data_IF_876198792888
#
_entry.id   IF_876198792888
#
_cell.length_a   1.000
_cell.length_b   1.000
_cell.length_c   1.000
_cell.angle_alpha   90.00
_cell.angle_beta   90.00
_cell.angle_gamma   90.00
#
_symmetry.space_group_name_H-M   'P 1'
#
loop_
_entity.id
_entity.type
_entity.pdbx_description
1 polymer ?
#
# COMPACT_ATOMS: atom_id res chain seq x y z
N UNK A 1 28.15 -45.44 31.83
CA UNK A 1 27.42 -46.15 30.92
C UNK A 1 25.80 -45.43 31.55
N UNK A 2 25.45 -44.63 31.69
CA UNK A 2 25.61 -43.23 30.46
C UNK A 2 24.67 -42.20 31.17
N UNK A 3 25.68 -41.00 31.80
CA UNK A 3 25.70 -39.83 30.68
C UNK A 3 24.14 -38.97 30.55
N UNK A 4 23.45 -38.08 31.43
CA UNK A 4 23.18 -37.07 30.95
C UNK A 4 23.14 -36.73 29.65
N UNK A 5 22.07 -36.38 29.08
CA UNK A 5 21.30 -34.95 28.34
C UNK A 5 20.74 -34.45 28.64
N UNK A 6 21.02 -33.33 29.32
CA UNK A 6 20.86 -32.19 29.52
C UNK A 6 20.16 -31.29 27.86
N UNK A 7 18.57 -31.62 28.04
CA UNK A 7 18.29 -30.62 26.91
C UNK A 7 18.37 -29.07 27.38
N UNK A 8 19.81 -28.38 26.93
CA UNK A 8 19.67 -26.97 26.73
C UNK A 8 18.73 -26.65 25.99
N UNK A 9 18.46 -25.00 26.73
CA UNK A 9 18.04 -23.68 26.39
C UNK A 9 17.46 -24.11 24.31
N UNK A 10 16.38 -23.42 24.46
CA UNK A 10 16.00 -22.43 24.76
C UNK A 10 14.79 -21.47 24.03
N UNK A 11 13.89 -20.96 25.37
CA UNK A 11 12.21 -20.75 25.21
C UNK A 11 12.64 -18.83 26.18
N UNK A 12 13.66 -18.58 26.11
CA UNK A 12 14.11 -17.35 26.79
C UNK A 12 13.80 -16.08 25.62
N UNK A 13 14.18 -16.68 24.17
CA UNK A 13 13.89 -15.57 23.16
C UNK A 13 12.69 -14.75 22.71
N UNK A 14 11.61 -15.58 22.72
CA UNK A 14 10.54 -15.43 22.08
C UNK A 14 9.71 -14.23 22.75
N UNK A 15 9.60 -13.83 23.80
CA UNK A 15 8.93 -12.88 24.68
C UNK A 15 9.87 -11.31 24.80
N UNK A 16 10.58 -11.91 25.42
CA UNK A 16 11.70 -10.95 25.38
C UNK A 16 12.06 -10.13 23.94
N UNK A 17 11.84 -10.58 23.18
CA UNK A 17 11.62 -10.02 21.61
C UNK A 17 10.31 -8.88 21.44
N UNK A 18 9.15 -9.42 22.10
CA UNK A 18 8.33 -8.29 22.04
C UNK A 18 8.53 -7.35 23.01
N UNK A 19 8.97 -7.21 24.04
CA UNK A 19 9.68 -5.87 24.50
C UNK A 19 10.24 -4.86 24.15
N UNK A 20 11.06 -5.21 22.99
CA UNK A 20 11.96 -4.87 22.10
C UNK A 20 11.50 -3.91 21.22
N UNK A 21 10.29 -4.61 20.27
CA UNK A 21 9.22 -4.38 19.18
C UNK A 21 8.09 -3.39 19.62
N UNK A 22 7.80 -3.30 20.99
CA UNK A 22 7.10 -2.13 21.85
C UNK A 22 7.79 -0.57 21.96
N UNK A 23 7.34 0.05 20.78
CA UNK A 23 8.24 1.83 20.84
C UNK A 23 7.69 2.15 21.86
N UNK A 24 6.58 2.37 22.55
CA UNK A 24 6.56 3.44 23.26
C UNK A 24 7.08 3.13 24.77
N UNK A 25 8.04 4.22 24.83
CA UNK A 25 8.15 3.31 26.72
C UNK A 25 7.48 3.20 27.79
N UNK A 26 6.37 4.08 27.41
CA UNK A 26 5.03 4.33 28.77
C UNK A 26 4.04 3.19 28.75
N UNK A 27 3.42 2.66 27.53
CA UNK A 27 3.26 1.40 26.91
C UNK A 27 3.91 0.16 27.29
N UNK A 28 5.52 0.37 27.08
CA UNK A 28 6.17 -1.10 27.67
C UNK A 28 6.12 -1.23 29.08
N UNK A 29 6.03 -0.44 29.64
CA UNK A 29 5.83 -0.88 30.96
C UNK A 29 4.76 -1.75 31.72
N UNK A 30 3.54 -1.91 31.46
CA UNK A 30 2.52 -2.23 31.13
C UNK A 30 2.71 -4.07 30.09
N UNK A 31 3.45 -3.55 29.32
CA UNK A 31 3.73 -4.70 28.25
C UNK A 31 4.84 -5.71 29.07
N UNK A 32 5.66 -5.06 30.12
CA UNK A 32 6.43 -6.30 30.75
C UNK A 32 6.07 -6.68 32.10
N UNK A 33 4.81 -6.04 32.21
CA UNK A 33 3.95 -6.47 33.59
C UNK A 33 3.28 -7.99 33.01
N UNK A 34 2.64 -7.60 31.78
CA UNK A 34 1.93 -8.30 31.58
C UNK A 34 2.59 -9.89 31.06
N UNK A 35 3.95 -9.85 30.90
CA UNK A 35 4.87 -11.02 30.34
C UNK A 35 5.33 -11.49 31.68
N UNK A 36 5.62 -10.97 32.57
CA UNK A 36 5.87 -10.90 34.21
C UNK A 36 4.65 -12.07 34.77
N UNK A 37 3.66 -11.62 34.50
CA UNK A 37 2.24 -12.16 34.69
C UNK A 37 2.26 -13.58 34.02
N UNK A 38 2.49 -13.63 32.54
CA UNK A 38 2.20 -14.79 31.86
C UNK A 38 3.89 -15.69 32.47
N UNK A 39 4.31 -15.46 32.55
CA UNK A 39 5.77 -16.00 33.30
C UNK A 39 5.09 -16.89 34.79
N UNK A 40 5.12 -16.05 35.88
CA UNK A 40 4.23 -16.50 36.66
C UNK A 40 2.97 -17.46 36.55
N UNK A 41 2.15 -17.71 35.93
CA UNK A 41 0.66 -18.10 35.30
C UNK A 41 -0.33 -17.28 35.72
N UNK A 42 -0.04 -16.13 36.43
CA UNK A 42 -1.09 -15.18 36.43
C UNK A 42 -1.56 -14.52 35.07
N UNK A 43 -2.62 -15.60 34.56
CA UNK A 43 -3.13 -14.92 33.26
C UNK A 43 -3.98 -13.69 33.29
N UNK A 44 -4.94 -13.90 34.22
CA UNK A 44 -6.17 -13.20 34.01
C UNK A 44 -5.74 -11.67 34.19
N UNK A 45 -4.12 -11.27 35.05
CA UNK A 45 -3.59 -10.20 35.12
C UNK A 45 -2.56 -10.00 33.94
N UNK A 46 -2.32 -10.79 33.18
CA UNK A 46 -1.77 -10.88 32.02
C UNK A 46 -2.76 -10.32 30.92
N UNK A 47 -4.10 -11.10 30.92
CA UNK A 47 -4.62 -9.97 29.55
C UNK A 47 -5.40 -9.17 29.60
N UNK A 48 -5.46 -8.80 31.31
CA UNK A 48 -5.91 -6.72 31.72
C UNK A 48 -4.83 -6.11 31.43
N UNK A 49 -3.36 -6.23 31.88
CA UNK A 49 -1.99 -5.56 31.61
C UNK A 49 -1.63 -5.43 29.94
N UNK A 50 -2.17 -6.06 29.17
CA UNK A 50 -2.11 -6.34 27.71
C UNK A 50 -2.99 -5.31 27.12
N UNK A 51 -4.20 -5.50 27.57
CA UNK A 51 -4.86 -4.69 27.36
C UNK A 51 -5.01 -3.10 27.52
N UNK A 52 -4.64 -2.89 28.90
CA UNK A 52 -3.92 -1.61 29.54
C UNK A 52 -2.63 -1.10 28.79
N UNK A 53 -1.64 -1.62 28.25
CA UNK A 53 -0.55 -1.04 27.31
C UNK A 53 -1.10 -0.88 25.68
N UNK A 54 -2.45 -1.51 25.14
CA UNK A 54 -2.99 -1.37 24.11
C UNK A 54 -3.37 -0.20 24.26
N UNK A 55 -4.57 -0.42 25.20
CA UNK A 55 -5.29 1.52 25.39
C UNK A 55 -3.98 2.65 25.71
N UNK A 56 -3.24 2.22 26.23
CA UNK A 56 -2.37 3.60 26.50
C UNK A 56 -1.79 4.18 25.06
N UNK A 57 -1.23 2.72 24.49
CA UNK A 57 -0.59 3.04 23.31
C UNK A 57 -1.33 4.06 21.98
N UNK A 58 -2.50 3.50 22.13
CA UNK A 58 -3.45 4.19 20.84
C UNK A 58 -3.71 5.25 21.47
N UNK A 59 -4.03 6.16 22.65
CA UNK A 59 -4.11 7.49 22.74
C UNK A 59 -2.87 7.82 22.63
N UNK A 60 -1.57 7.74 23.42
CA UNK A 60 -0.13 8.25 22.62
C UNK A 60 -0.25 8.36 21.34
N UNK A 61 -0.52 7.05 20.33
CA UNK A 61 -0.65 8.07 19.02
C UNK A 61 -1.63 8.75 18.76
N UNK A 62 -2.47 8.47 19.15
CA UNK A 62 -4.12 9.56 18.65
C UNK A 62 -3.43 11.35 18.61
N UNK A 63 -2.42 11.34 19.94
CA UNK A 63 -2.06 12.36 20.58
C UNK A 63 -0.83 12.70 19.64
N UNK A 64 -0.11 11.92 19.02
CA UNK A 64 1.22 12.29 18.35
C UNK A 64 0.71 12.75 16.77
N UNK A 65 -0.73 11.83 16.74
CA UNK A 65 -1.23 12.32 15.27
C UNK A 65 -1.54 13.64 15.44
N UNK A 66 -2.79 14.21 16.57
CA UNK A 66 -2.93 15.15 16.52
C UNK A 66 -2.33 16.61 16.47
N UNK A 67 -0.63 16.37 17.04
CA UNK A 67 0.39 17.84 17.18
C UNK A 67 0.37 17.57 15.52
N UNK A 68 0.51 16.82 14.62
CA UNK A 68 1.27 16.79 13.56
C UNK A 68 -0.31 17.35 12.27
N UNK A 69 -1.47 16.93 12.47
CA UNK A 69 -2.28 16.26 11.82
C UNK A 69 -3.34 17.48 10.84
N UNK A 70 -3.49 17.40 9.90
CA UNK A 70 -4.64 18.89 9.16
C UNK A 70 -5.43 19.16 9.76
N UNK A 71 -6.17 20.41 9.68
CA UNK A 71 -7.41 20.70 10.11
C UNK A 71 -8.55 19.59 9.88
N UNK A 72 -8.38 18.53 9.20
CA UNK A 72 -9.38 17.88 8.76
C UNK A 72 -9.13 16.60 9.82
N UNK A 73 -8.10 16.26 10.17
CA UNK A 73 -8.12 15.33 11.30
C UNK A 73 -8.36 15.71 12.47
N UNK A 74 -7.80 17.25 12.79
CA UNK A 74 -7.85 17.65 14.07
C UNK A 74 -9.38 17.62 14.58
N UNK A 75 -10.45 18.04 13.59
CA UNK A 75 -11.70 18.06 13.91
C UNK A 75 -12.35 17.38 14.70
N UNK A 76 -11.72 15.33 13.21
CA UNK A 76 -11.99 14.22 13.97
C UNK A 76 -11.60 13.77 15.37
N UNK A 77 -10.98 14.30 15.39
CA UNK A 77 -10.09 13.82 17.19
C UNK A 77 -10.44 14.86 18.35
N UNK A 78 -11.49 15.90 18.06
CA UNK A 78 -11.27 16.91 18.88
C UNK A 78 -12.16 16.13 20.12
N UNK A 79 -13.64 15.39 19.77
CA UNK A 79 -14.34 14.53 20.82
C UNK A 79 -13.76 14.06 21.67
N UNK A 80 -12.46 12.92 21.22
CA UNK A 80 -11.78 12.11 22.35
C UNK A 80 -10.93 13.03 22.86
N UNK A 81 -10.49 14.17 22.38
CA UNK A 81 -9.67 15.08 23.32
C UNK A 81 -10.27 15.68 24.42
N UNK A 82 -11.74 15.77 24.24
CA UNK A 82 -12.72 16.29 25.46
C UNK A 82 -12.59 15.22 26.41
N UNK A 83 -13.12 13.97 25.98
CA UNK A 83 -12.80 13.15 27.04
C UNK A 83 -11.73 12.73 27.59
N UNK A 84 -10.68 13.04 27.59
CA UNK A 84 -8.97 12.91 27.92
C UNK A 84 -8.70 14.17 28.58
N UNK A 85 -9.14 15.36 28.56
CA UNK A 85 -9.15 16.63 29.41
C UNK A 85 -10.17 16.55 30.06
N UNK A 86 -10.85 15.82 30.78
CA UNK A 86 -11.92 15.90 31.88
C UNK A 86 -11.41 15.80 33.16
N UNK A 87 -11.98 16.22 34.13
CA UNK A 87 -11.58 16.53 35.71
C UNK A 87 -10.69 15.32 36.45
N UNK A 88 -9.22 15.31 36.40
CA UNK A 88 -8.48 14.23 37.21
C UNK A 88 -9.17 14.02 38.83
N UNK A 89 -10.11 14.46 39.13
CA UNK A 89 -10.66 14.65 40.56
C UNK A 89 -11.98 13.58 40.32
N UNK A 90 -12.72 13.23 39.26
CA UNK A 90 -13.56 12.54 39.05
C UNK A 90 -12.88 10.92 38.55
N UNK A 91 -13.15 10.25 39.28
CA UNK A 91 -13.36 8.87 39.25
C UNK A 91 -14.12 8.70 38.21
N UNK A 92 -14.03 8.07 36.89
CA UNK A 92 -14.89 7.65 36.03
C UNK A 92 -15.68 6.63 36.37
N UNK A 93 -16.75 5.82 36.44
CA UNK A 93 -17.65 4.74 36.57
C UNK A 93 -16.51 3.79 35.32
N UNK A 94 -16.28 2.28 35.75
CA UNK A 94 -16.10 1.60 35.44
C UNK A 94 -16.66 1.08 34.05
N UNK A 95 -17.79 1.70 33.70
CA UNK A 95 -18.57 1.86 32.53
C UNK A 95 -18.03 2.51 31.15
N UNK A 96 -18.08 3.94 32.03
CA UNK A 96 -17.56 5.64 31.34
C UNK A 96 -16.10 4.54 30.64
N UNK A 97 -15.20 4.29 31.65
CA UNK A 97 -14.27 4.07 30.62
C UNK A 97 -13.77 2.98 30.05
N UNK A 98 -14.53 1.93 30.17
CA UNK A 98 -14.59 0.76 28.96
C UNK A 98 -15.36 1.61 28.25
N UNK A 99 -16.20 2.06 28.10
CA UNK A 99 -17.37 2.87 26.94
C UNK A 99 -16.23 3.90 26.00
N UNK A 100 -15.28 4.63 26.92
CA UNK A 100 -14.39 5.39 26.06
C UNK A 100 -12.97 4.50 25.40
N UNK A 101 -12.56 3.29 26.06
CA UNK A 101 -11.80 2.75 25.25
C UNK A 101 -12.52 1.83 24.11
N UNK A 102 -13.91 1.30 23.76
CA UNK A 102 -13.82 1.22 22.79
C UNK A 102 -14.64 2.38 22.01
N UNK A 103 -14.57 3.13 22.17
CA UNK A 103 -14.44 4.64 20.93
C UNK A 103 -13.01 4.73 20.57
N UNK A 104 -12.07 4.98 21.54
CA UNK A 104 -10.70 4.90 21.28
C UNK A 104 -10.28 3.84 19.96
N UNK A 105 -10.92 2.63 20.25
CA UNK A 105 -10.85 1.68 19.02
C UNK A 105 -11.81 1.97 17.74
N UNK A 106 -13.15 2.56 18.08
CA UNK A 106 -13.57 3.38 16.87
C UNK A 106 -12.82 4.24 15.97
N UNK A 107 -12.41 5.18 16.50
CA UNK A 107 -11.12 6.20 16.13
C UNK A 107 -10.15 5.67 15.11
N UNK A 108 -9.40 5.08 15.90
CA UNK A 108 -7.85 4.20 15.20
C UNK A 108 -8.57 3.36 13.91
N UNK A 109 -9.90 3.06 13.99
CA UNK A 109 -10.36 2.05 13.41
C UNK A 109 -10.72 2.91 11.89
N UNK A 110 -11.77 4.33 12.38
CA UNK A 110 -11.97 5.28 10.90
C UNK A 110 -10.40 5.86 10.66
N UNK A 111 -9.56 5.71 11.70
CA UNK A 111 -7.90 6.58 10.88
C UNK A 111 -7.50 5.61 10.45
N UNK A 112 -7.99 4.90 10.09
CA UNK A 112 -7.03 3.57 9.08
C UNK A 112 -5.64 3.01 9.93
N UNK A 113 -5.45 3.28 11.42
CA UNK A 113 -4.68 2.35 11.88
C UNK A 113 -4.28 1.17 11.99
N UNK A 114 -6.26 0.83 12.25
CA UNK A 114 -5.97 -0.74 12.05
C UNK A 114 -6.82 -0.86 11.25
N UNK A 115 -7.05 -2.44 10.37
CA UNK A 115 -7.95 -2.91 9.65
C UNK A 115 -8.59 -3.49 10.49
N UNK A 116 -10.23 -3.47 9.55
CA UNK A 116 -11.55 -4.64 10.16
C UNK A 116 -10.99 -5.51 10.95
N UNK A 117 -9.97 -6.50 10.19
CA UNK A 117 -9.81 -8.12 10.73
C UNK A 117 -8.92 -7.96 12.33
N UNK A 118 -8.06 -7.15 12.12
CA UNK A 118 -7.15 -6.71 13.38
C UNK A 118 -8.23 -6.05 14.95
N UNK A 119 -8.99 -5.08 14.42
CA UNK A 119 -10.37 -5.10 14.95
C UNK A 119 -11.32 -6.12 15.83
N UNK A 120 -11.46 -6.94 15.59
CA UNK A 120 -12.03 -8.18 15.59
C UNK A 120 -11.04 -8.91 16.44
N UNK A 121 -9.46 -8.65 16.21
CA UNK A 121 -8.92 -9.68 17.03
C UNK A 121 -8.85 -8.81 18.59
N UNK A 122 -8.78 -7.12 19.00
CA UNK A 122 -8.43 -6.27 19.64
C UNK A 122 -10.00 -6.21 20.64
N UNK A 123 -10.74 -6.38 19.87
CA UNK A 123 -12.22 -6.58 20.47
C UNK A 123 -12.32 -7.68 21.16
N UNK A 124 -11.77 -8.83 20.63
CA UNK A 124 -11.65 -9.97 21.63
C UNK A 124 -10.80 -9.86 22.82
N UNK A 125 -9.62 -9.61 22.86
CA UNK A 125 -8.89 -8.87 24.40
C UNK A 125 -9.52 -8.12 24.79
N UNK A 126 -10.22 -6.93 24.66
CA UNK A 126 -11.22 -5.98 25.51
C UNK A 126 -12.37 -7.25 26.26
N UNK A 127 -12.90 -8.12 25.50
CA UNK A 127 -13.97 -9.01 26.23
C UNK A 127 -13.16 -9.97 26.88
N UNK A 128 -11.92 -11.11 26.75
CA UNK A 128 -11.41 -11.71 27.77
C UNK A 128 -10.43 -10.78 28.78
N UNK A 129 -10.34 -9.53 28.59
CA UNK A 129 -9.65 -8.60 29.77
C UNK A 129 -11.02 -8.34 30.69
N UNK A 130 -11.99 -8.16 30.39
CA UNK A 130 -13.39 -7.71 31.04
C UNK A 130 -13.73 -8.71 31.57
N UNK A 131 -13.89 -10.23 31.24
CA UNK A 131 -14.42 -11.05 31.92
C UNK A 131 -13.00 -11.21 32.94
N UNK A 132 -11.42 -11.18 32.75
CA UNK A 132 -10.68 -11.44 33.84
C UNK A 132 -10.66 -10.57 34.89
N UNK A 133 -10.85 -9.59 34.60
CA UNK A 133 -11.11 -8.06 35.86
C UNK A 133 -11.99 -8.18 36.66
N UNK A 134 -13.41 -8.76 36.21
CA UNK A 134 -14.50 -8.85 37.20
C UNK A 134 -14.60 -10.00 37.24
N UNK A 135 -14.19 -10.87 37.79
CA UNK A 135 -14.52 -12.99 37.92
C UNK A 135 -16.01 -13.00 38.57
N UNK A 136 -16.32 -12.48 39.44
CA UNK A 136 -17.19 -11.93 40.59
C UNK A 136 -18.66 -12.13 39.63
N UNK A 137 -18.71 -11.78 38.39
CA UNK A 137 -20.10 -12.00 37.17
C UNK A 137 -20.27 -13.19 37.01
N UNK A 138 -19.61 -14.01 36.98
CA UNK A 138 -19.57 -15.19 36.36
C UNK A 138 -19.27 -16.65 37.39
N UNK A 139 -20.04 -16.32 38.86
CA UNK A 139 -19.66 -17.33 39.92
C UNK A 139 -20.39 -19.17 39.53
N UNK A 140 -21.07 -19.20 38.54
CA UNK A 140 -21.99 -20.42 38.56
C UNK A 140 -21.18 -21.45 37.36
N UNK A 141 -20.14 -20.79 36.94
CA UNK A 141 -19.91 -21.37 35.21
C UNK A 141 -17.78 -22.09 36.14
N UNK A 142 -17.91 -21.67 36.88
CA UNK A 142 -16.80 -21.78 37.37
C UNK A 142 -15.55 -20.67 36.87
N UNK A 143 -15.64 -19.48 36.80
CA UNK A 143 -15.50 -18.13 36.09
C UNK A 143 -14.45 -18.28 35.07
N UNK A 144 -14.28 -17.23 34.51
CA UNK A 144 -13.29 -17.20 33.07
C UNK A 144 -11.93 -17.49 33.73
N UNK A 145 -11.23 -18.83 33.04
CA UNK A 145 -10.08 -18.70 33.30
C UNK A 145 -9.16 -19.29 32.18
N UNK A 146 -8.77 -18.21 31.77
CA UNK A 146 -7.32 -18.45 30.54
C UNK A 146 -6.55 -19.22 30.92
N UNK A 147 -6.58 -19.79 29.46
CA UNK A 147 -5.30 -20.49 29.29
C UNK A 147 -3.64 -19.87 28.76
N UNK A 148 -2.35 -20.63 28.58
CA UNK A 148 -1.31 -20.15 28.65
C UNK A 148 -1.10 -19.67 26.92
N UNK A 149 -1.53 -20.42 26.37
CA UNK A 149 -1.61 -19.99 24.62
C UNK A 149 -2.41 -19.31 24.55
N UNK A 150 -3.78 -18.84 24.81
CA UNK A 150 -4.79 -17.70 24.49
C UNK A 150 -3.65 -16.47 25.48
N UNK A 151 -2.79 -16.20 26.38
CA UNK A 151 -2.94 -15.36 26.87
C UNK A 151 -1.30 -14.71 25.90
N UNK A 152 -1.04 -15.74 25.45
CA UNK A 152 0.60 -15.58 24.66
C UNK A 152 -0.37 -15.08 23.25
N UNK A 153 -0.80 -15.65 22.55
CA UNK A 153 -1.80 -15.46 21.28
C UNK A 153 -2.27 -13.72 21.45
N UNK A 154 -2.72 -13.42 22.62
CA UNK A 154 -3.41 -12.02 22.76
C UNK A 154 -1.90 -10.87 23.13
N UNK A 155 -0.92 -11.26 23.63
CA UNK A 155 0.08 -10.33 23.89
C UNK A 155 0.89 -10.60 22.84
N UNK A 156 1.32 -11.35 21.71
CA UNK A 156 1.78 -11.51 20.25
C UNK A 156 0.84 -10.57 19.29
N UNK A 157 -0.53 -10.71 19.30
CA UNK A 157 -1.26 -10.31 18.72
C UNK A 157 -1.45 -8.58 18.89
N UNK A 158 -1.64 -8.22 20.30
CA UNK A 158 -1.27 -6.77 21.01
C UNK A 158 -0.05 -6.14 19.76
N UNK A 159 0.96 -6.87 20.54
CA UNK A 159 2.48 -6.58 19.82
C UNK A 159 2.23 -6.22 17.99
N UNK A 160 1.59 -6.94 18.00
CA UNK A 160 1.96 -7.00 16.12
C UNK A 160 1.11 -6.06 15.88
N UNK A 161 -0.30 -5.90 16.22
CA UNK A 161 -1.43 -4.85 15.51
C UNK A 161 -1.04 -3.38 16.06
N UNK A 162 -0.86 -3.38 17.57
CA UNK A 162 -0.54 -1.92 18.11
C UNK A 162 1.16 -1.53 18.72
N UNK A 163 1.49 -2.17 19.56
CA UNK A 163 2.38 -2.25 20.33
C UNK A 163 3.99 -1.99 19.59
N UNK A 164 4.13 -2.58 18.04
CA UNK A 164 5.47 -2.32 17.61
C UNK A 164 5.10 -1.45 15.97
N UNK A 165 3.98 -0.62 16.11
CA UNK A 165 3.24 0.13 14.94
C UNK A 165 3.60 1.56 15.18
N UNK A 166 4.01 1.86 14.06
CA UNK A 166 3.88 3.75 14.26
C UNK A 166 2.50 4.06 14.17
N UNK A 167 2.36 5.69 14.70
CA UNK A 167 1.14 6.67 14.30
C UNK A 167 1.10 7.23 12.77
N UNK A 168 1.70 6.40 11.91
CA UNK A 168 1.26 6.79 10.43
C UNK A 168 -0.04 6.93 10.11
N UNK A 169 -0.55 7.94 9.73
CA UNK A 169 -1.89 8.52 8.99
C UNK A 169 -1.68 7.51 7.53
N UNK A 170 -2.89 7.35 6.86
CA UNK A 170 -2.81 6.65 5.31
C UNK A 170 -2.41 7.71 4.47
N UNK A 171 -2.57 8.85 4.37
CA UNK A 171 -2.25 10.15 4.08
C UNK A 171 -0.92 10.45 4.16
N UNK A 172 -0.57 11.13 5.41
CA UNK A 172 0.87 11.08 5.97
C UNK A 172 1.60 10.23 5.14
N UNK A 173 1.59 9.10 5.42
CA UNK A 173 2.70 7.95 4.45
C UNK A 173 2.64 7.65 3.62
N UNK A 174 1.44 8.45 2.52
CA UNK A 174 1.49 8.55 1.02
C UNK A 174 1.82 9.33 0.78
N UNK A 175 2.30 10.53 1.84
CA UNK A 175 3.04 11.70 1.12
C UNK A 175 4.28 11.83 1.75
N UNK A 176 4.52 10.81 2.37
CA UNK A 176 6.31 10.61 2.97
C UNK A 176 6.61 9.27 1.56
N UNK A 177 6.00 8.27 1.40
CA UNK A 177 6.14 7.59 -0.04
C UNK A 177 6.30 8.82 -0.99
N UNK A 178 5.50 9.75 -1.38
CA UNK A 178 5.79 10.53 -2.39
C UNK A 178 7.03 11.08 -2.61
N UNK A 179 7.23 12.08 -1.83
CA UNK A 179 8.32 12.81 -1.76
C UNK A 179 9.49 11.82 -2.00
N UNK A 180 9.89 10.55 -1.55
CA UNK A 180 11.04 9.45 -2.26
C UNK A 180 10.68 9.37 -3.53
N UNK A 181 9.66 8.75 -4.00
CA UNK A 181 9.48 9.02 -5.66
C UNK A 181 10.01 10.64 -6.56
N UNK A 182 9.58 11.30 -5.66
CA UNK A 182 9.56 12.46 -6.56
C UNK A 182 11.42 13.05 -6.42
N UNK A 183 11.71 12.30 -5.11
CA UNK A 183 13.19 12.67 -5.31
C UNK A 183 14.19 12.40 -6.27
N UNK A 184 15.02 12.82 -6.86
CA UNK A 184 16.24 13.23 -8.19
C UNK A 184 17.12 11.48 -7.98
N UNK A 185 17.35 11.23 -6.89
CA UNK A 185 17.88 9.81 -6.34
C UNK A 185 16.76 8.57 -6.44
N UNK A 186 15.37 8.59 -6.96
CA UNK A 186 14.75 7.68 -6.91
C UNK A 186 14.85 6.93 -8.58
N UNK A 187 14.89 5.57 -8.51
CA UNK A 187 15.04 4.58 -9.24
C UNK A 187 14.07 4.57 -11.03
N UNK A 188 14.72 4.83 -12.09
CA UNK A 188 13.76 4.53 -13.24
C UNK A 188 13.39 3.07 -13.77
N UNK A 189 13.92 2.23 -13.29
CA UNK A 189 13.87 1.11 -13.89
C UNK A 189 12.88 0.16 -12.55
N UNK A 190 11.43 -0.63 -12.94
CA UNK A 190 10.77 -1.03 -12.03
C UNK A 190 11.50 -1.77 -11.27
N UNK A 191 12.57 -2.97 -11.75
CA UNK A 191 13.17 -3.69 -10.64
C UNK A 191 13.94 -2.42 -9.05
N UNK A 192 14.67 -1.58 -9.54
CA UNK A 192 15.34 -0.91 -8.75
C UNK A 192 14.27 -0.50 -7.88
N UNK A 193 13.05 0.11 -8.46
CA UNK A 193 12.20 0.72 -7.60
C UNK A 193 11.57 0.26 -6.80
N UNK A 194 10.86 -1.34 -6.92
CA UNK A 194 10.50 -2.37 -6.05
C UNK A 194 11.46 -2.55 -5.27
N UNK A 195 12.72 -2.51 -5.02
CA UNK A 195 13.28 -2.96 -4.15
C UNK A 195 13.50 -1.78 -3.80
N UNK A 196 13.37 -0.87 -3.84
CA UNK A 196 13.79 0.42 -3.04
C UNK A 196 12.53 0.78 -2.24
N UNK A 197 11.19 0.66 -3.11
CA UNK A 197 10.06 0.42 -2.09
C UNK A 197 9.78 -0.53 -1.06
N UNK A 198 9.98 -1.68 -1.34
CA UNK A 198 9.87 -2.74 -0.57
C UNK A 198 10.73 -2.92 0.63
N UNK A 199 11.94 -2.25 0.81
CA UNK A 199 13.22 -2.62 2.21
C UNK A 199 12.89 -0.97 2.39
N UNK A 200 11.91 0.34 1.98
CA UNK A 200 11.49 1.52 2.79
C UNK A 200 10.83 1.48 3.01
N UNK A 201 9.94 2.52 2.16
CA UNK A 201 8.79 3.21 2.18
C UNK A 201 7.11 2.33 2.78
N UNK A 202 7.58 1.54 1.80
CA UNK A 202 5.97 0.78 1.61
C UNK A 202 6.61 -1.02 2.26
N UNK A 203 7.57 -0.82 3.79
CA UNK A 203 7.53 -1.98 4.06
C UNK A 203 6.71 -1.96 5.09
N UNK A 204 5.63 -3.64 4.92
CA UNK A 204 4.69 -3.60 5.71
C UNK A 204 3.15 -2.74 5.37
N UNK A 205 3.39 -2.46 3.88
CA UNK A 205 2.57 -1.87 3.06
C UNK A 205 0.68 -2.06 3.25
N UNK A 206 -0.06 -1.60 3.67
CA UNK A 206 -1.57 -1.75 3.86
C UNK A 206 -2.25 -1.99 2.56
N UNK A 207 -3.00 -2.12 2.30
CA UNK A 207 -4.04 -2.41 0.85
C UNK A 207 -4.45 -1.29 0.28
N UNK A 208 -4.80 -0.18 1.93
CA UNK A 208 -5.59 1.17 1.30
C UNK A 208 -4.30 1.99 1.20
N UNK A 209 -2.80 2.27 1.34
CA UNK A 209 -1.64 2.91 0.91
C UNK A 209 -1.61 2.36 -0.63
N UNK A 210 -1.46 0.98 -0.55
CA UNK A 210 -1.24 0.81 -1.96
C UNK A 210 -2.25 1.31 -3.06
N UNK A 211 -3.14 0.75 -2.92
CA UNK A 211 -4.79 1.82 -3.93
C UNK A 211 -4.32 3.29 -3.82
N UNK A 212 -4.16 3.89 -2.96
CA UNK A 212 -3.72 5.23 -3.14
C UNK A 212 -2.60 5.91 -3.77
N UNK A 213 -1.79 5.30 -3.39
CA UNK A 213 -0.17 5.41 -4.18
C UNK A 213 -0.66 4.99 -5.52
N UNK A 214 -0.90 4.09 -6.07
CA UNK A 214 -1.61 3.71 -7.30
C UNK A 214 -2.80 4.95 -7.83
N UNK A 215 -4.06 5.51 -7.48
CA UNK A 215 -4.55 6.39 -8.24
C UNK A 215 -3.45 7.74 -8.25
N UNK A 216 -2.85 7.80 -6.93
CA UNK A 216 -1.90 9.01 -7.70
C UNK A 216 -0.94 9.47 -8.38
N UNK A 217 0.00 7.94 -9.02
CA UNK A 217 0.56 7.94 -9.66
C UNK A 217 -0.41 7.99 -11.08
N UNK A 218 -1.10 7.08 -10.73
CA UNK A 218 -2.03 7.41 -12.65
C UNK A 218 -2.51 8.97 -12.66
N UNK A 219 -3.54 9.40 -11.99
CA UNK A 219 -3.65 11.00 -11.87
C UNK A 219 -2.55 11.61 -12.44
N UNK A 220 -1.08 11.45 -11.81
CA UNK A 220 0.00 11.97 -11.98
C UNK A 220 0.68 11.84 -13.34
N UNK A 221 0.53 10.64 -14.08
CA UNK A 221 0.90 10.13 -15.23
C UNK A 221 0.16 11.00 -16.21
N UNK A 222 -1.47 11.14 -16.36
CA UNK A 222 -2.09 10.92 -17.09
C UNK A 222 -2.99 12.41 -17.32
N UNK A 223 -3.03 13.25 -16.03
CA UNK A 223 -3.62 14.41 -15.81
C UNK A 223 -2.63 15.56 -15.38
N UNK A 224 -1.42 15.17 -14.75
CA UNK A 224 -0.66 16.40 -14.22
C UNK A 224 0.06 16.73 -15.40
N UNK A 225 0.09 17.86 -16.10
CA UNK A 225 0.97 19.19 -17.24
C UNK A 225 2.10 19.56 -16.46
N UNK A 226 2.24 19.37 -15.42
CA UNK A 226 4.17 20.02 -14.67
C UNK A 226 4.92 18.87 -14.30
N UNK A 227 4.80 17.50 -14.73
CA UNK A 227 5.65 16.00 -15.12
C UNK A 227 6.62 16.48 -15.92
N UNK A 228 7.77 16.67 -15.39
CA UNK A 228 9.14 16.53 -16.86
C UNK A 228 10.13 14.95 -16.72
N UNK A 229 10.55 15.16 -17.75
CA UNK A 229 10.64 13.34 -18.19
C UNK A 229 11.55 12.53 -16.90
N UNK A 230 12.34 13.13 -16.22
CA UNK A 230 12.60 12.39 -14.97
C UNK A 230 11.85 12.15 -14.19
N UNK A 231 11.23 12.79 -13.92
CA UNK A 231 10.05 12.56 -13.03
C UNK A 231 8.81 11.43 -13.05
N UNK A 232 8.60 11.82 -14.71
CA UNK A 232 8.10 10.84 -15.59
C UNK A 232 8.21 9.50 -15.42
N UNK A 233 9.67 9.27 -15.85
CA UNK A 233 10.12 8.16 -16.03
C UNK A 233 10.09 7.18 -14.40
N UNK A 234 10.55 7.95 -13.20
CA UNK A 234 9.98 7.28 -12.23
C UNK A 234 8.72 7.28 -11.40
N UNK A 235 8.01 7.93 -11.82
CA UNK A 235 6.74 7.09 -11.87
C UNK A 235 6.21 6.49 -12.05
N UNK A 236 6.49 6.27 -13.56
CA UNK A 236 6.52 4.75 -14.41
C UNK A 236 6.94 3.59 -13.30
N UNK A 237 7.97 3.79 -13.17
CA UNK A 237 8.61 3.06 -12.10
C UNK A 237 8.19 2.89 -10.96
N UNK A 238 7.50 3.69 -10.20
CA UNK A 238 6.99 3.19 -8.95
C UNK A 238 5.36 2.79 -9.23
N UNK A 239 4.91 3.21 -10.14
CA UNK A 239 3.58 2.27 -10.17
C UNK A 239 3.71 1.06 -10.72
N UNK A 240 4.68 0.36 -11.81
CA UNK A 240 4.72 -0.90 -12.07
C UNK A 240 5.31 -1.62 -10.59
N UNK A 241 6.32 -1.51 -9.88
CA UNK A 241 6.49 -1.54 -8.92
C UNK A 241 5.55 -1.51 -7.47
N UNK A 242 4.98 -0.45 -7.74
CA UNK A 242 3.43 -1.04 -6.26
C UNK A 242 2.34 -1.83 -6.69
N UNK A 243 2.32 -1.91 -8.30
CA UNK A 243 1.74 -2.92 -8.85
C UNK A 243 2.15 -4.40 -8.51
N UNK A 244 4.06 -4.76 -8.87
CA UNK A 244 4.16 -5.96 -8.39
C UNK A 244 4.07 -6.56 -6.93
N UNK A 245 4.40 -5.16 -6.09
CA UNK A 245 4.08 -5.49 -4.95
C UNK A 245 2.91 -5.97 -4.26
N UNK A 246 1.91 -5.54 -4.86
CA UNK A 246 0.07 -5.77 -4.59
C UNK A 246 -0.55 -6.55 -5.41
N UNK A 247 -0.05 -7.79 -5.72
CA UNK A 247 -0.68 -8.08 -6.64
C UNK A 247 -2.49 -8.64 -6.91
N UNK A 248 -3.07 -8.58 -5.66
CA UNK A 248 -4.52 -8.33 -5.06
C UNK A 248 -4.91 -6.89 -5.03
N UNK A 249 -4.42 -5.60 -4.93
CA UNK A 249 -4.80 -4.45 -5.01
C UNK A 249 -5.23 -4.12 -6.91
N UNK A 250 -4.46 -4.69 -7.63
CA UNK A 250 -4.15 -4.62 -9.10
C UNK A 250 -5.64 -4.86 -9.56
N UNK A 251 -5.57 -6.07 -9.44
CA UNK A 251 -6.72 -6.94 -10.43
C UNK A 251 -8.36 -6.28 -10.63
N UNK A 252 -9.08 -5.57 -8.79
CA UNK A 252 -10.14 -5.40 -8.98
C UNK A 252 -10.23 -4.32 -8.97
N UNK A 253 -9.39 -3.36 -8.75
CA UNK A 253 -9.46 -1.85 -8.72
C UNK A 253 -8.97 -1.02 -9.68
N UNK A 254 -7.57 -1.62 -10.54
CA UNK A 254 -7.15 -0.94 -11.78
C UNK A 254 -8.50 -1.05 -13.12
N UNK A 255 -9.06 -2.15 -12.99
CA UNK A 255 -10.11 -1.98 -14.09
C UNK A 255 -11.37 -0.53 -14.08
N UNK A 256 -11.69 -0.50 -12.80
CA UNK A 256 -12.65 0.91 -12.87
C UNK A 256 -11.93 2.15 -12.67
N UNK A 257 -10.66 2.37 -12.17
CA UNK A 257 -10.03 3.56 -11.55
C UNK A 257 -9.47 3.55 -12.98
N UNK A 258 -8.67 2.88 -13.85
CA UNK A 258 -8.44 2.90 -14.98
C UNK A 258 -9.31 3.62 -16.41
N UNK A 259 -9.90 2.95 -16.14
CA UNK A 259 -10.84 3.61 -17.15
C UNK A 259 -11.44 5.17 -16.95
N UNK A 260 -12.23 5.15 -15.81
CA UNK A 260 -12.54 6.55 -15.17
C UNK A 260 -11.12 7.82 -15.29
N UNK A 261 -10.12 7.37 -14.86
CA UNK A 261 -8.81 8.36 -15.19
C UNK A 261 -8.29 8.80 -16.74
N UNK A 262 -8.60 7.13 -17.92
CA UNK A 262 -8.20 7.77 -18.93
C UNK A 262 -9.16 8.32 -19.43
N UNK A 263 -10.30 8.14 -19.66
CA UNK A 263 -11.61 8.96 -19.51
C UNK A 263 -11.73 10.80 -19.54
N UNK A 264 -10.66 10.94 -18.69
CA UNK A 264 -10.86 12.36 -18.30
C UNK A 264 -9.63 12.94 -18.67
N UNK A 265 -8.49 12.24 -19.88
CA UNK A 265 -7.66 12.45 -20.26
C UNK A 265 -8.31 13.40 -21.24
N UNK A 266 -7.49 14.87 -21.02
CA UNK A 266 -7.90 15.71 -22.36
C UNK A 266 -7.43 15.54 -23.63
N UNK A 267 -8.03 15.80 -24.42
CA UNK A 267 -7.59 15.88 -26.50
C UNK A 267 -6.16 16.01 -26.46
N UNK A 268 -5.91 17.23 -25.90
CA UNK A 268 -4.19 17.70 -25.95
C UNK A 268 -3.02 16.72 -25.26
N UNK A 269 -3.46 15.81 -24.78
CA UNK A 269 -2.70 15.10 -24.10
C UNK A 269 -2.91 13.43 -24.52
N UNK A 270 -3.32 13.02 -25.45
CA UNK A 270 -3.86 12.02 -25.75
C UNK A 270 -2.49 11.02 -26.00
N UNK A 271 -1.30 11.81 -26.15
CA UNK A 271 0.45 11.32 -26.05
C UNK A 271 0.88 10.87 -24.76
N UNK A 272 0.09 11.38 -23.76
CA UNK A 272 0.03 10.65 -22.98
C UNK A 272 -0.13 8.95 -22.53
N UNK A 273 -1.40 8.95 -22.86
CA UNK A 273 -2.22 7.63 -23.09
C UNK A 273 -1.04 6.60 -23.95
N UNK A 274 -0.84 6.86 -25.18
CA UNK A 274 -0.22 6.31 -25.96
C UNK A 274 1.27 5.92 -25.31
N UNK A 275 2.01 6.84 -24.43
CA UNK A 275 2.99 6.55 -23.69
C UNK A 275 2.26 5.21 -22.87
N UNK A 276 1.36 5.91 -22.04
CA UNK A 276 1.01 5.24 -20.95
C UNK A 276 1.00 3.36 -20.79
N UNK A 277 0.17 3.16 -22.60
CA UNK A 277 -0.30 2.09 -22.99
C UNK A 277 1.21 1.12 -23.15
N UNK A 278 1.93 1.94 -23.96
CA UNK A 278 3.81 1.80 -24.02
C UNK A 278 4.30 0.66 -22.55
N UNK A 279 4.48 1.82 -21.94
CA UNK A 279 4.79 1.52 -20.19
C UNK A 279 3.81 0.69 -19.63
N UNK A 280 2.48 0.23 -19.51
CA UNK A 280 1.97 -0.40 -18.66
C UNK A 280 1.31 -1.39 -19.84
N UNK A 281 2.15 -1.89 -19.97
CA UNK A 281 1.66 -3.30 -21.15
C UNK A 281 0.04 -4.06 -20.69
N UNK A 282 -0.45 -4.32 -22.07
CA UNK A 282 -1.67 -5.16 -21.41
C UNK A 282 -2.93 -3.86 -20.98
N UNK A 283 -2.55 -2.77 -20.65
CA UNK A 283 -3.29 -1.86 -20.18
C UNK A 283 -4.31 -1.17 -21.01
N UNK A 284 -4.00 -1.31 -22.25
CA UNK A 284 -5.44 -0.73 -23.53
C UNK A 284 -6.16 -1.63 -23.49
N UNK A 285 -6.36 -3.17 -22.30
CA UNK A 285 -8.15 -4.13 -22.04
C UNK A 285 -8.85 -2.97 -21.69
N UNK A 286 -8.50 -2.24 -20.36
CA UNK A 286 -9.10 -1.41 -19.81
C UNK A 286 -9.48 0.42 -20.62
N UNK A 287 -9.02 0.62 -21.49
CA UNK A 287 -10.28 1.65 -22.31
C UNK A 287 -11.42 1.30 -23.00
N UNK A 288 -12.13 2.24 -23.01
CA UNK A 288 -12.90 1.74 -23.73
C UNK A 288 -13.31 2.16 -25.35
N UNK A 289 -14.27 1.55 -26.22
CA UNK A 289 -14.40 1.82 -27.38
C UNK A 289 -14.21 2.84 -27.49
N UNK A 290 -14.88 4.11 -27.11
CA UNK A 290 -14.54 5.55 -27.96
C UNK A 290 -13.27 6.19 -27.36
N UNK A 291 -12.65 6.09 -26.65
CA UNK A 291 -11.03 6.47 -26.30
C UNK A 291 -10.26 5.20 -27.53
N UNK A 292 -10.30 4.40 -27.19
CA UNK A 292 -9.47 3.54 -28.21
C UNK A 292 -9.54 4.14 -29.29
N UNK A 293 -10.65 4.65 -30.16
CA UNK A 293 -10.89 4.98 -31.37
C UNK A 293 -9.91 6.48 -31.69
N UNK A 294 -10.73 7.26 -30.14
CA UNK A 294 -9.81 8.69 -30.44
C UNK A 294 -8.38 8.93 -30.55
N UNK A 295 -7.28 7.90 -29.44
CA UNK A 295 -6.09 7.60 -29.74
C UNK A 295 -5.85 7.04 -30.64
N UNK A 296 -6.43 5.93 -31.55
CA UNK A 296 -5.97 5.70 -32.94
C UNK A 296 -5.96 6.74 -34.02
N UNK A 297 -7.09 8.05 -34.06
CA UNK A 297 -7.30 8.45 -34.88
C UNK A 297 -6.24 9.70 -34.37
N UNK A 298 -5.62 9.93 -33.23
CA UNK A 298 -4.52 11.15 -32.48
C UNK A 298 -2.87 10.48 -33.24
N UNK A 299 -3.27 8.88 -32.87
CA UNK A 299 -1.67 8.30 -33.34
C UNK A 299 -1.59 8.47 -34.79
N UNK A 300 -2.65 8.78 -36.01
CA UNK A 300 -2.86 8.49 -37.44
C UNK A 300 -2.49 9.82 -37.73
N UNK A 301 -3.25 10.94 -36.82
CA UNK A 301 -3.39 12.64 -37.18
C UNK A 301 -2.17 13.20 -36.47
N UNK A 302 -1.26 12.60 -35.77
CA UNK A 302 -0.07 13.41 -35.05
C UNK A 302 1.24 14.23 -35.92
N UNK A 303 0.89 15.47 -35.56
CA UNK A 303 2.12 16.54 -35.91
C UNK A 303 3.10 17.27 -35.15
N UNK A 304 3.79 18.22 -35.61
CA UNK A 304 4.33 18.70 -35.10
C UNK A 304 5.75 17.94 -34.65
N UNK A 305 6.16 18.53 -33.37
CA UNK A 305 7.41 17.93 -32.87
C UNK A 305 6.99 16.85 -31.79
N UNK A 306 5.46 16.40 -31.53
CA UNK A 306 5.14 15.10 -30.92
C UNK A 306 5.55 14.01 -31.37
N UNK A 307 5.71 14.33 -32.78
CA UNK A 307 5.49 12.72 -33.97
C UNK A 307 6.38 11.73 -33.75
N UNK A 308 7.83 11.98 -33.33
CA UNK A 308 8.70 10.76 -33.05
C UNK A 308 8.52 10.55 -31.79
N UNK A 309 8.04 10.78 -30.59
CA UNK A 309 7.74 10.29 -29.33
C UNK A 309 6.29 9.29 -29.36
N UNK A 310 5.51 10.08 -30.15
CA UNK A 310 3.97 9.42 -30.01
C UNK A 310 4.41 7.95 -30.88
N UNK A 311 5.34 7.94 -32.10
CA UNK A 311 5.03 6.72 -33.14
C UNK A 311 6.14 5.70 -32.35
N UNK A 312 7.37 6.19 -31.57
CA UNK A 312 8.09 5.29 -30.72
C UNK A 312 6.96 4.12 -29.94
N UNK A 313 6.44 5.57 -29.11
CA UNK A 313 5.31 4.38 -28.03
C UNK A 313 4.87 3.71 -28.41
N UNK A 314 3.80 4.23 -29.89
CA UNK A 314 2.54 3.59 -30.48
C UNK A 314 3.37 1.95 -31.16
N UNK A 315 4.17 2.42 -32.09
CA UNK A 315 4.95 0.73 -31.86
C UNK A 315 5.21 -0.24 -30.94
N UNK A 316 5.08 -0.18 -29.52
CA UNK A 316 5.28 -0.74 -29.13
C UNK A 316 3.76 -1.24 -28.09
N UNK A 317 2.56 -0.73 -28.61
CA UNK A 317 0.84 -1.03 -28.45
C UNK A 317 0.98 -1.55 -29.43
N UNK A 318 0.78 -3.76 -29.39
CA UNK A 318 -0.49 -3.71 -30.65
C UNK A 318 -0.79 -3.63 -31.41
N UNK A 319 -1.80 -2.96 -30.09
CA UNK A 319 -3.51 -2.23 -31.27
C UNK A 319 -3.07 -1.32 -32.06
N UNK A 320 -2.27 -0.56 -31.59
CA UNK A 320 -1.71 1.11 -32.26
C UNK A 320 -0.43 0.70 -33.83
N UNK A 321 0.32 -0.95 -33.88
CA UNK A 321 1.04 -0.57 -34.75
C UNK A 321 0.45 -0.50 -36.07
N UNK A 322 -0.11 -0.57 -36.44
CA UNK A 322 -0.47 -0.33 -37.99
C UNK A 322 -1.02 1.35 -38.34
N UNK A 323 -1.43 2.20 -37.66
CA UNK A 323 -2.48 3.20 -36.60
C UNK A 323 -0.78 3.74 -36.96
N UNK A 324 0.59 3.49 -36.23
CA UNK A 324 1.74 4.25 -36.42
C UNK A 324 2.34 4.10 -37.70
N UNK A 325 2.60 2.76 -38.43
CA UNK A 325 3.04 2.67 -39.62
C UNK A 325 2.29 3.52 -40.98
N UNK A 326 1.05 3.36 -41.04
CA UNK A 326 -0.14 4.71 -41.68
C UNK A 326 0.78 5.71 -41.68
N UNK A 327 0.89 6.43 -39.97
CA UNK A 327 1.33 7.51 -40.19
C UNK A 327 2.79 7.68 -40.83
N UNK A 328 3.86 6.76 -40.67
CA UNK A 328 4.77 6.44 -40.74
C UNK A 328 5.03 6.96 -42.47
N UNK A 329 4.38 5.69 -42.89
CA UNK A 329 4.35 6.13 -44.40
C UNK A 329 3.91 7.34 -45.12
N UNK A 330 3.50 8.29 -44.25
CA UNK A 330 2.88 9.70 -44.31
C UNK A 330 3.78 10.71 -43.83
N UNK A 331 5.26 10.14 -43.11
CA UNK A 331 6.14 11.57 -42.90
C UNK A 331 6.74 12.15 -43.82
N UNK A 332 7.24 13.15 -43.78
CA UNK A 332 8.33 14.04 -44.36
C UNK A 332 9.36 13.25 -44.11
N UNK A 333 10.59 13.67 -44.73
CA UNK A 333 11.86 12.36 -45.05
C UNK A 333 13.00 13.16 -43.57
N UNK A 334 12.51 14.56 -43.71
CA UNK A 334 13.14 15.05 -42.52
C UNK A 334 12.72 14.37 -40.74
N UNK A 335 11.47 14.48 -40.83
CA UNK A 335 10.73 13.63 -39.51
C UNK A 335 11.15 12.06 -39.23
N UNK A 336 11.51 11.52 -40.62
CA UNK A 336 12.03 9.73 -40.62
C UNK A 336 13.36 9.86 -40.29
N UNK A 337 14.53 10.98 -40.60
CA UNK A 337 15.79 10.87 -39.88
C UNK A 337 15.64 10.86 -38.35
N UNK A 338 14.53 11.38 -38.00
CA UNK A 338 14.85 11.54 -36.37
C UNK A 338 14.24 10.15 -35.68
N UNK A 339 13.43 9.39 -36.59
CA UNK A 339 12.85 8.06 -36.29
C UNK A 339 13.91 7.15 -36.32
N UNK A 340 14.79 7.23 -37.07
CA UNK A 340 16.05 6.36 -37.57
C UNK A 340 17.18 6.30 -36.73
N UNK A 341 17.56 7.83 -36.08
CA UNK A 341 18.58 8.18 -34.87
C UNK A 341 17.68 7.72 -33.82
N UNK A 342 16.17 7.93 -33.35
CA UNK A 342 15.86 6.94 -32.09
C UNK A 342 15.74 5.23 -32.52
N UNK A 343 15.97 4.38 -33.46
CA UNK A 343 16.17 2.98 -33.65
C UNK A 343 15.15 2.44 -33.65
N UNK A 344 14.02 2.97 -33.93
CA UNK A 344 12.56 2.59 -33.99
C UNK A 344 12.38 2.17 -35.36
N UNK A 345 13.14 2.64 -36.70
CA UNK A 345 12.93 2.39 -38.05
C UNK A 345 14.56 2.57 -38.43
N UNK A 346 15.02 1.79 -39.54
CA UNK A 346 15.86 1.36 -40.26
C UNK A 346 15.82 1.62 -41.67
N UNK A 347 16.81 1.98 -42.48
CA UNK A 347 16.80 1.65 -43.94
C UNK A 347 17.39 0.19 -43.59
N UNK A 348 17.23 -0.65 -44.97
CA UNK A 348 17.74 -1.44 -45.30
C UNK A 348 18.81 -1.71 -45.95
N UNK A 349 19.67 -2.31 -46.56
CA UNK A 349 20.79 -2.24 -47.58
C UNK A 349 20.41 -2.64 -48.93
N UNK A 350 18.49 -2.31 -49.38
CA UNK A 350 17.83 -1.76 -51.04
C UNK A 350 17.67 -0.35 -50.93
N UNK A 351 17.87 0.38 -49.70
CA UNK A 351 17.14 1.43 -49.36
C UNK A 351 15.51 1.62 -48.64
N UNK A 352 15.37 0.11 -48.83
CA UNK A 352 13.27 0.05 -48.30
C UNK A 352 13.80 0.54 -46.60
N UNK A 353 12.51 0.83 -46.18
CA UNK A 353 12.33 1.52 -44.43
C UNK A 353 12.03 0.49 -43.57
N UNK A 354 12.48 -0.52 -42.80
CA UNK A 354 12.29 -1.57 -42.15
C UNK A 354 12.04 -0.63 -40.62
N UNK A 355 10.59 -1.63 -40.06
CA UNK A 355 9.77 -0.82 -39.22
C UNK A 355 10.01 -1.40 -37.62
N UNK A 356 11.14 -1.37 -36.89
CA UNK A 356 11.12 -1.77 -35.38
C UNK A 356 9.80 -1.70 -34.94
N UNK A 357 8.91 -2.56 -34.99
CA UNK A 357 8.15 -2.92 -33.22
C UNK A 357 8.60 -4.10 -32.15
N UNK A 358 8.71 -3.69 -30.89
CA UNK A 358 8.86 -4.13 -29.86
C UNK A 358 7.91 -5.25 -29.90
N UNK A 359 8.20 -6.54 -30.06
CA UNK A 359 6.98 -7.56 -30.03
C UNK A 359 8.08 -8.14 -27.75
N UNK A 360 6.93 -7.81 -27.39
CA UNK A 360 7.44 -8.26 -25.40
C UNK A 360 8.14 -9.91 -26.07
N UNK A 361 8.98 -9.78 -25.54
CA UNK A 361 9.57 -11.30 -25.35
C UNK A 361 8.90 -12.23 -23.66
N UNK A 362 8.87 -13.37 -23.56
CA UNK A 362 8.40 -14.10 -22.59
C UNK A 362 8.59 -13.60 -21.13
N UNK A 363 10.20 -13.41 -21.33
CA UNK A 363 11.30 -12.71 -20.10
C UNK A 363 10.40 -11.55 -19.49
N UNK A 364 9.91 -10.51 -20.09
CA UNK A 364 9.48 -9.34 -20.00
C UNK A 364 7.96 -9.13 -19.02
N UNK A 365 7.63 -10.13 -18.65
CA UNK A 365 6.66 -10.93 -18.20
C UNK A 365 6.72 -10.59 -16.59
N UNK A 366 7.69 -10.51 -15.74
CA UNK A 366 7.86 -10.23 -14.46
C UNK A 366 8.22 -9.23 -14.10
N UNK A 367 8.45 -8.25 -15.16
CA UNK A 367 8.30 -6.64 -15.33
C UNK A 367 6.74 -5.77 -15.72
N UNK A 368 6.37 -6.59 -15.74
CA UNK A 368 5.54 -6.21 -16.52
C UNK A 368 3.75 -6.85 -16.10
N UNK A 369 3.46 -6.82 -14.66
CA UNK A 369 2.33 -7.21 -13.90
C UNK A 369 1.03 -7.13 -14.04
N UNK A 370 0.84 -5.92 -15.34
CA UNK A 370 -0.41 -5.99 -16.36
C UNK A 370 -0.95 -7.04 -17.30
N UNK A 371 0.50 -7.59 -17.68
CA UNK A 371 0.40 -8.51 -18.60
C UNK A 371 0.01 -10.17 -17.77
N UNK A 372 -0.17 -10.64 -16.75
CA UNK A 372 -0.02 -11.92 -16.00
C UNK A 372 -1.63 -11.48 -15.37
N UNK A 373 -2.49 -10.72 -15.68
CA UNK A 373 -3.81 -10.63 -15.23
C UNK A 373 -4.53 -11.20 -16.06
N UNK A 374 -4.06 -12.38 -17.59
CA UNK A 374 -4.93 -13.15 -18.05
C UNK A 374 -4.98 -14.96 -17.61
N UNK A 375 -3.53 -15.10 -16.75
CA UNK A 375 -4.37 -15.82 -16.06
C UNK A 375 -4.76 -16.46 -14.49
N UNK A 376 -4.71 -15.15 -14.41
CA UNK A 376 -5.77 -15.26 -12.78
C UNK A 376 -7.12 -15.65 -13.32
N UNK A 377 -7.85 -15.32 -14.63
CA UNK A 377 -9.66 -15.31 -14.65
C UNK A 377 -9.49 -16.86 -15.18
N UNK A 378 -8.78 -17.73 -15.44
CA UNK A 378 -8.13 -18.93 -15.57
C UNK A 378 -8.66 -20.38 -14.54
N UNK A 379 -7.71 -19.57 -13.53
CA UNK A 379 -7.38 -20.33 -12.32
C UNK A 379 -9.04 -20.08 -11.62
N UNK A 380 -9.68 -19.17 -11.55
CA UNK A 380 -10.86 -18.63 -10.63
C UNK A 380 -11.92 -19.67 -11.38
N UNK A 381 -11.99 -20.17 -12.53
CA UNK A 381 -13.05 -21.22 -13.42
C UNK A 381 -13.05 -22.49 -12.78
N UNK A 382 -12.21 -23.03 -12.62
CA UNK A 382 -12.05 -24.58 -11.77
C UNK A 382 -12.49 -24.82 -10.50
#
# INVERSE_FOLDING_TARGET
>A
MTSVEESGADAGDGLDGLIERCRNPRSRVFLVEAIACLRAGALRSCLVMTWSSVVFDLISKLHELHVVADEGTKKRLAPLRASLVGDPTALPDAASNRAFEREVLGFVEQLELITRAERIDLDRLERDAALASHPAFYLEEGGFTPDDDLARAHLESAVAIVLAREPIQGHARLDSVWEVIASPYFPVHPVAARECLAEGPLAGMSHSLAYALFCRLVESLLLDERVVDLARRQRFAALIATVSLSKRVALRTAESYLNRAMTMVPRARLWALVEFFAQIQGSWRFAESALKRDVRAYVRGSTGEQVPRTIHYALQVEALVRDAEARIAALAPEQLEILVASGDVEYDRGGELVIHSLRIRAEDVEEQPFLAFDDAREEASV
#
